data_IF_502840952801
#
_entry.id   IF_502840952801
#
_cell.length_a   1.000
_cell.length_b   1.000
_cell.length_c   1.000
_cell.angle_alpha   90.00
_cell.angle_beta   90.00
_cell.angle_gamma   90.00
#
_symmetry.space_group_name_H-M   'P 1'
#
loop_
_entity.id
_entity.type
_entity.pdbx_description
1 polymer ?
#
# COMPACT_ATOMS: atom_id res chain seq x y z
N UNK A 1 -16.05 -13.20 17.36
CA UNK A 1 -16.56 -12.34 16.07
C UNK A 1 -16.60 -13.45 14.84
N UNK A 2 -15.67 -14.32 14.77
CA UNK A 2 -15.75 -15.18 13.74
C UNK A 2 -17.07 -17.08 13.66
N UNK A 3 -16.84 -16.64 15.57
CA UNK A 3 -18.01 -17.58 15.97
C UNK A 3 -19.18 -17.65 15.96
N UNK A 4 -19.83 -15.79 15.70
CA UNK A 4 -20.63 -15.57 15.16
C UNK A 4 -21.80 -15.17 13.66
N UNK A 5 -22.78 -15.13 13.33
CA UNK A 5 -23.65 -14.62 12.03
C UNK A 5 -22.50 -13.41 11.42
N UNK A 6 -21.71 -12.87 12.00
CA UNK A 6 -21.12 -11.70 11.58
C UNK A 6 -20.00 -11.76 10.14
N UNK A 7 -19.93 -10.88 9.52
CA UNK A 7 -18.97 -11.45 8.03
C UNK A 7 -18.28 -10.07 8.75
N UNK A 8 -17.01 -10.95 8.81
CA UNK A 8 -15.36 -10.26 9.09
C UNK A 8 -14.40 -9.88 8.14
N UNK A 9 -13.78 -8.68 7.89
CA UNK A 9 -13.03 -8.44 7.11
C UNK A 9 -11.77 -7.34 7.65
N UNK A 10 -10.39 -7.77 7.45
CA UNK A 10 -9.53 -7.19 7.93
C UNK A 10 -9.07 -5.83 7.12
N UNK A 11 -8.94 -4.95 7.11
CA UNK A 11 -8.79 -3.92 6.77
C UNK A 11 -7.46 -3.27 6.96
N UNK A 12 -6.05 -3.43 6.04
CA UNK A 12 -5.07 -2.94 7.28
C UNK A 12 -3.92 -1.71 6.05
N UNK A 13 -3.47 -0.73 6.45
CA UNK A 13 -2.70 -0.51 5.34
C UNK A 13 -0.99 -1.02 5.34
N UNK A 14 -1.11 -2.21 6.18
CA UNK A 14 0.17 -2.93 6.18
C UNK A 14 0.60 -2.87 4.37
N UNK A 15 2.12 -2.46 4.46
CA UNK A 15 2.97 -2.28 3.25
C UNK A 15 4.04 -2.64 3.64
N UNK A 16 5.08 -3.48 3.93
CA UNK A 16 6.02 -3.74 5.08
C UNK A 16 5.79 -5.18 4.25
N UNK A 17 5.49 -5.89 4.11
CA UNK A 17 4.91 -7.52 4.15
C UNK A 17 3.63 -7.91 3.40
N UNK A 18 3.81 -8.82 2.45
CA UNK A 18 2.51 -9.61 1.92
C UNK A 18 1.84 -9.81 2.61
N UNK A 19 0.45 -10.19 1.73
CA UNK A 19 -0.46 -10.34 2.69
C UNK A 19 -0.13 -11.93 3.03
N UNK A 20 0.63 -12.71 2.28
CA UNK A 20 0.78 -14.08 2.88
C UNK A 20 1.65 -13.81 4.09
N UNK A 21 2.76 -13.03 3.94
CA UNK A 21 3.63 -12.95 5.31
C UNK A 21 2.69 -12.30 6.44
N UNK A 22 1.95 -11.69 6.46
CA UNK A 22 1.17 -10.99 7.30
C UNK A 22 0.02 -11.87 8.06
N UNK A 23 -0.81 -12.57 6.84
CA UNK A 23 -1.24 -13.71 7.80
C UNK A 23 -0.77 -15.06 8.23
N UNK A 24 0.49 -15.46 7.76
CA UNK A 24 1.64 -16.61 8.20
C UNK A 24 1.67 -15.79 9.88
N UNK A 25 2.15 -14.48 9.65
CA UNK A 25 2.48 -13.98 11.50
C UNK A 25 1.24 -14.07 12.58
N UNK A 26 0.20 -14.01 12.16
CA UNK A 26 -1.43 -13.37 12.83
C UNK A 26 -1.43 -15.35 12.91
N UNK A 27 -1.47 -16.13 12.17
CA UNK A 27 -2.35 -17.61 12.91
C UNK A 27 -1.07 -17.96 13.33
N UNK A 28 0.13 -17.48 13.66
CA UNK A 28 1.30 -18.35 14.66
C UNK A 28 0.76 -17.62 15.86
N UNK A 29 0.30 -16.49 15.90
CA UNK A 29 -0.23 -16.00 17.06
C UNK A 29 -1.29 -16.55 17.68
N UNK A 30 -1.81 -17.32 17.15
CA UNK A 30 -2.98 -18.21 17.42
C UNK A 30 -4.79 -17.35 16.56
N UNK A 31 -4.61 -16.73 15.43
CA UNK A 31 -5.84 -16.08 14.92
C UNK A 31 -6.20 -16.55 13.81
N UNK A 32 -7.62 -16.93 13.58
CA UNK A 32 -8.04 -17.86 12.72
C UNK A 32 -8.46 -16.81 11.76
N UNK A 33 -7.12 -16.74 10.19
CA UNK A 33 -7.69 -15.43 9.40
C UNK A 33 -7.09 -16.14 8.28
N UNK A 34 -7.70 -15.65 6.90
CA UNK A 34 -6.55 -16.13 5.82
C UNK A 34 -7.09 -15.08 4.63
N UNK A 35 -6.05 -15.09 3.50
CA UNK A 35 -5.45 -14.50 2.76
C UNK A 35 -6.25 -13.33 2.06
N UNK A 36 -7.71 -14.19 1.52
CA UNK A 36 -9.01 -14.54 1.28
C UNK A 36 -9.56 -12.90 2.23
N UNK A 37 -9.33 -12.52 3.63
CA UNK A 37 -9.98 -12.03 4.39
C UNK A 37 -9.41 -10.51 5.04
N UNK A 38 -8.20 -10.39 4.15
CA UNK A 38 -7.72 -9.33 4.02
C UNK A 38 -7.16 -8.28 2.93
N UNK A 39 -7.81 -6.63 3.21
CA UNK A 39 -8.05 -5.46 2.22
C UNK A 39 -6.67 -5.28 2.95
N UNK A 40 -5.84 -4.68 1.72
CA UNK A 40 -4.54 -4.38 2.08
C UNK A 40 -4.26 -3.28 0.65
N UNK A 41 -3.47 -2.44 0.88
CA UNK A 41 -3.41 -1.43 -0.24
C UNK A 41 -2.32 -2.17 -1.50
N UNK A 42 -1.79 -3.40 -1.91
CA UNK A 42 -1.02 -3.38 -2.54
C UNK A 42 -1.63 -3.97 -3.69
N UNK A 43 -2.58 -4.78 -3.60
CA UNK A 43 -3.18 -5.15 -4.24
C UNK A 43 -4.40 -3.88 -5.20
N UNK A 44 -4.51 -2.86 -4.67
CA UNK A 44 -5.84 -2.37 -5.28
C UNK A 44 -4.61 -1.11 -6.27
N UNK A 45 -3.55 -0.96 -5.33
CA UNK A 45 -2.53 -0.68 -6.59
C UNK A 45 -2.32 -1.21 -7.82
N UNK A 46 -2.37 -2.61 -7.40
CA UNK A 46 -1.99 -3.70 -8.75
C UNK A 46 -3.20 -3.23 -9.65
N UNK A 47 -4.24 -3.15 -9.19
CA UNK A 47 -5.27 -2.76 -10.43
C UNK A 47 -5.37 -1.52 -10.71
N UNK A 48 -5.07 -0.51 -10.17
CA UNK A 48 -5.10 0.75 -10.70
C UNK A 48 -3.79 0.73 -12.17
N UNK A 49 -3.09 0.02 -11.60
CA UNK A 49 -1.64 0.02 -12.03
C UNK A 49 -2.02 -0.63 -14.10
N UNK A 50 -2.95 -2.13 -13.77
CA UNK A 50 -3.45 -2.42 -14.97
C UNK A 50 -4.36 -2.37 -15.59
N UNK A 51 -5.32 -1.20 -14.97
CA UNK A 51 -6.42 -0.46 -15.30
C UNK A 51 -5.70 0.62 -15.85
N UNK A 52 -4.48 1.25 -15.88
CA UNK A 52 -4.23 2.40 -16.78
C UNK A 52 -2.96 2.19 -17.29
N UNK A 53 -2.57 0.93 -17.49
CA UNK A 53 -0.68 0.73 -17.97
C UNK A 53 0.17 1.27 -17.33
N UNK A 54 0.02 0.97 -16.12
CA UNK A 54 1.08 1.71 -15.94
C UNK A 54 2.22 0.61 -15.08
N UNK A 55 3.66 0.98 -15.24
CA UNK A 55 4.68 0.35 -15.01
C UNK A 55 5.34 1.39 -13.91
N UNK A 56 5.73 0.32 -12.50
CA UNK A 56 5.81 1.46 -11.79
C UNK A 56 7.42 1.30 -11.25
N UNK A 57 7.90 2.26 -11.08
CA UNK A 57 9.01 2.13 -10.01
C UNK A 57 9.08 1.97 -8.62
N UNK A 58 8.94 0.91 -8.14
CA UNK A 58 8.66 0.60 -6.66
C UNK A 58 9.45 1.21 -5.64
N UNK A 59 9.14 2.06 -4.86
CA UNK A 59 9.71 2.14 -3.70
C UNK A 59 9.35 1.96 -2.69
N UNK A 60 9.60 0.78 -2.61
CA UNK A 60 8.83 -0.63 -1.23
C UNK A 60 9.86 -1.22 -0.58
N UNK A 61 9.27 -1.68 0.83
CA UNK A 61 10.34 -3.11 1.47
C UNK A 61 9.98 -3.85 0.49
N UNK A 62 10.89 -4.96 1.04
CA UNK A 62 11.21 -6.22 0.11
C UNK A 62 10.24 -7.06 0.38
N UNK A 63 10.19 -7.32 1.94
CA UNK A 63 8.60 -8.13 2.14
C UNK A 63 7.61 -8.04 1.34
N UNK A 64 7.29 -6.76 1.08
CA UNK A 64 5.72 -6.59 -0.08
C UNK A 64 6.06 -6.91 -1.72
N UNK A 65 7.32 -6.81 -1.90
CA UNK A 65 7.86 -7.26 -3.13
C UNK A 65 7.05 -8.02 -4.11
N UNK A 66 6.31 -9.29 -3.72
CA UNK A 66 5.74 -10.23 -3.67
C UNK A 66 4.14 -10.08 -4.34
N UNK A 67 3.79 -9.14 -3.59
CA UNK A 67 2.68 -8.15 -3.89
C UNK A 67 3.00 -7.92 -5.23
N UNK A 68 3.80 -7.54 -6.07
CA UNK A 68 3.84 -7.00 -7.33
C UNK A 68 4.70 -7.66 -8.62
N UNK A 69 4.29 -8.89 -8.00
CA UNK A 69 5.43 -9.95 -9.12
C UNK A 69 4.70 -10.37 -10.97
N UNK A 70 3.93 -9.87 -10.87
CA UNK A 70 2.58 -9.95 -11.95
C UNK A 70 2.59 -8.24 -12.65
N UNK A 71 3.32 -7.29 -12.55
CA UNK A 71 3.07 -5.82 -12.86
C UNK A 71 4.24 -6.01 -13.37
N UNK A 72 4.59 -4.93 -14.53
CA UNK A 72 5.74 -5.04 -15.94
C UNK A 72 6.20 -3.75 -14.74
N UNK A 73 7.23 -4.02 -14.31
CA UNK A 73 8.24 -2.52 -13.77
C UNK A 73 9.40 -2.41 -14.53
N UNK A 74 9.18 -2.52 -15.98
CA UNK A 74 10.61 -2.08 -16.88
C UNK A 74 10.15 -1.04 -17.57
N UNK A 75 10.58 -0.09 -17.86
CA UNK A 75 11.02 1.56 -18.29
C UNK A 75 9.45 2.21 -17.19
N UNK A 76 9.91 2.64 -16.62
CA UNK A 76 8.93 2.96 -15.49
C UNK A 76 8.00 4.26 -15.99
N UNK A 77 6.95 4.24 -15.74
CA UNK A 77 6.08 5.57 -16.19
C UNK A 77 5.21 6.22 -14.83
N UNK A 78 5.41 6.05 -13.71
CA UNK A 78 5.08 5.90 -12.73
C UNK A 78 5.61 5.27 -11.10
N UNK A 79 5.74 6.11 -10.26
CA UNK A 79 6.22 5.68 -9.02
C UNK A 79 5.65 4.95 -7.53
N UNK A 80 5.59 3.93 -7.37
CA UNK A 80 4.76 3.29 -6.37
C UNK A 80 5.21 3.63 -4.88
N UNK A 81 5.10 4.47 -3.60
CA UNK A 81 5.57 4.57 -2.81
C UNK A 81 5.02 3.51 -1.39
N UNK A 82 5.09 3.21 -0.99
CA UNK A 82 4.91 2.02 0.30
C UNK A 82 6.05 2.38 1.47
N UNK A 83 5.59 1.97 2.78
CA UNK A 83 6.39 2.06 3.65
C UNK A 83 7.51 0.98 3.67
N UNK A 84 8.36 1.51 3.32
CA UNK A 84 9.80 0.65 2.54
C UNK A 84 10.89 0.78 3.71
N UNK A 85 10.74 1.50 5.11
CA UNK A 85 12.12 1.50 6.10
C UNK A 85 12.98 1.89 5.83
N UNK A 86 14.26 1.11 6.01
CA UNK A 86 15.33 1.37 5.51
C UNK A 86 15.92 1.38 3.99
N UNK A 87 14.73 1.15 3.36
CA UNK A 87 15.11 0.93 2.07
C UNK A 87 14.67 2.54 1.48
N UNK A 88 14.00 3.21 2.54
CA UNK A 88 13.79 5.06 1.90
C UNK A 88 15.36 5.59 2.42
N UNK A 89 16.37 5.06 1.55
CA UNK A 89 17.60 5.71 1.17
C UNK A 89 17.84 6.33 0.24
N UNK A 90 18.71 7.88 0.28
CA UNK A 90 19.11 8.83 0.05
C UNK A 90 18.93 8.30 -1.71
N UNK A 91 19.65 7.26 -2.09
CA UNK A 91 19.57 6.69 -3.49
C UNK A 91 18.28 6.04 -4.11
N UNK A 92 17.40 5.41 -3.08
CA UNK A 92 16.67 5.03 -3.46
C UNK A 92 15.37 6.06 -4.10
N UNK A 93 15.60 6.85 -2.83
CA UNK A 93 14.46 7.67 -3.16
C UNK A 93 14.65 8.91 -4.11
N UNK A 94 16.16 9.23 -4.13
CA UNK A 94 16.24 10.27 -5.46
C UNK A 94 16.02 9.85 -6.52
N UNK A 95 16.31 8.34 -6.92
CA UNK A 95 15.69 6.92 -8.50
C UNK A 95 14.26 8.00 -8.32
N UNK A 96 13.73 7.58 -7.59
CA UNK A 96 12.54 7.79 -7.82
C UNK A 96 11.94 9.26 -7.98
N UNK A 97 12.46 10.14 -7.11
CA UNK A 97 12.47 11.11 -7.80
C UNK A 97 12.84 11.52 -9.50
N UNK A 98 14.22 11.18 -9.44
CA UNK A 98 14.54 11.38 -10.87
C UNK A 98 13.22 10.31 -11.82
N UNK A 99 12.88 9.10 -12.00
CA UNK A 99 11.96 8.91 -12.96
C UNK A 99 10.49 9.98 -12.82
N UNK A 100 10.23 10.75 -11.82
CA UNK A 100 9.27 11.39 -11.55
C UNK A 100 9.70 12.18 -12.62
N UNK A 101 10.65 13.17 -12.65
CA UNK A 101 11.21 14.26 -13.15
C UNK A 101 10.99 14.04 -14.88
N UNK A 102 11.76 13.00 -15.52
CA UNK A 102 11.84 12.91 -16.66
C UNK A 102 10.56 12.48 -17.22
N UNK A 103 9.42 12.27 -17.02
CA UNK A 103 7.89 12.03 -17.42
C UNK A 103 7.29 13.51 -17.20
N UNK A 104 6.89 13.26 -18.95
CA UNK A 104 5.76 14.38 -18.84
C UNK A 104 4.51 14.44 -18.61
N UNK A 105 3.78 13.61 -17.58
CA UNK A 105 2.85 13.01 -16.83
C UNK A 105 3.14 12.31 -15.72
N UNK A 106 4.05 12.29 -14.50
CA UNK A 106 4.35 12.22 -13.62
C UNK A 106 3.45 11.67 -12.70
N UNK A 107 3.00 10.41 -12.32
CA UNK A 107 2.31 10.10 -11.62
C UNK A 107 2.69 8.89 -10.11
N UNK A 108 2.23 9.37 -8.96
CA UNK A 108 3.09 9.07 -8.09
C UNK A 108 1.61 8.70 -7.06
N UNK A 109 2.11 7.15 -6.70
CA UNK A 109 0.96 6.04 -6.39
C UNK A 109 1.24 6.03 -5.04
N UNK A 110 0.81 6.52 -3.71
CA UNK A 110 1.03 6.30 -2.48
C UNK A 110 0.47 5.36 -1.42
N UNK A 111 1.27 3.93 -0.99
CA UNK A 111 0.11 2.68 -0.03
C UNK A 111 -0.19 3.27 1.53
N UNK A 112 -0.92 4.50 1.59
CA UNK A 112 -1.09 5.20 2.90
C UNK A 112 -0.66 6.72 2.66
N UNK A 113 -0.88 7.39 3.68
CA UNK A 113 -0.38 8.49 4.27
C UNK A 113 -0.24 8.93 5.73
N UNK A 114 0.07 7.59 6.14
CA UNK A 114 0.21 8.24 7.91
C UNK A 114 1.88 8.92 7.85
N UNK A 115 1.82 9.52 9.11
CA UNK A 115 2.88 10.58 9.32
C UNK A 115 4.21 9.33 10.00
N UNK A 116 3.63 8.84 10.97
CA UNK A 116 4.45 7.97 11.98
C UNK A 116 3.47 6.41 12.40
N UNK A 117 3.63 5.42 13.05
CA UNK A 117 3.69 4.84 13.76
C UNK A 117 4.42 3.98 15.02
N UNK A 118 3.54 3.09 15.75
CA UNK A 118 4.35 2.74 16.68
C UNK A 118 5.02 1.48 16.85
N UNK A 119 6.14 1.20 17.43
CA UNK A 119 7.02 -0.06 17.32
C UNK A 119 7.53 -0.28 18.79
N UNK A 120 8.11 -1.35 19.00
CA UNK A 120 8.73 -1.52 20.81
C UNK A 120 9.90 -0.52 20.85
N UNK A 121 10.19 -0.28 19.74
CA UNK A 121 11.59 0.33 19.89
C UNK A 121 11.45 1.85 20.27
N UNK A 122 10.12 2.44 19.72
CA UNK A 122 9.46 3.61 19.66
C UNK A 122 8.93 4.14 18.83
N UNK A 123 8.58 5.50 18.13
CA UNK A 123 7.91 6.18 17.01
C UNK A 123 8.55 5.76 15.65
N UNK A 124 8.19 5.37 14.58
CA UNK A 124 8.61 5.27 13.18
C UNK A 124 8.15 6.13 12.47
N UNK A 125 9.03 6.62 11.43
CA UNK A 125 7.87 7.23 10.41
C UNK A 125 7.45 6.37 9.59
N UNK A 126 6.19 6.53 9.15
CA UNK A 126 5.93 5.93 7.78
C UNK A 126 5.92 6.81 6.17
N UNK A 127 5.66 6.30 5.28
CA UNK A 127 5.16 6.45 3.96
C UNK A 127 4.86 8.06 3.81
N UNK A 128 4.18 8.96 4.68
CA UNK A 128 3.83 10.47 4.49
C UNK A 128 4.44 10.98 4.03
N UNK A 129 5.85 11.13 5.34
CA UNK A 129 6.83 12.16 5.40
C UNK A 129 7.98 11.91 4.05
N UNK A 130 7.86 10.29 3.57
CA UNK A 130 8.93 9.97 2.09
C UNK A 130 7.75 11.17 0.64
N UNK A 131 6.50 10.20 0.62
CA UNK A 131 5.73 10.74 -0.07
C UNK A 131 5.46 12.56 -0.35
N UNK A 132 4.87 12.95 0.84
CA UNK A 132 5.14 14.15 1.10
C UNK A 132 6.62 15.48 0.26
N UNK A 133 8.07 14.77 0.54
CA UNK A 133 9.12 14.61 0.27
C UNK A 133 9.21 14.69 -1.71
N UNK A 134 8.62 13.57 -2.17
CA UNK A 134 8.64 13.51 -3.74
C UNK A 134 7.55 14.45 -3.99
N UNK A 135 6.02 14.81 -3.60
CA UNK A 135 5.27 15.14 -3.92
C UNK A 135 5.67 17.03 -4.17
N UNK A 136 6.82 17.61 -2.64
CA UNK A 136 7.32 19.33 -2.60
C UNK A 136 8.50 18.91 -3.86
N UNK A 137 9.12 18.03 -4.09
CA UNK A 137 10.19 18.08 -4.88
C UNK A 137 9.77 17.80 -6.65
N UNK A 138 8.65 17.12 -6.92
CA UNK A 138 7.93 17.02 -7.73
C UNK A 138 7.02 18.04 -8.88
N UNK A 139 7.12 18.81 -7.43
CA UNK A 139 5.14 19.34 -7.82
C UNK A 139 3.72 18.86 -8.14
N UNK A 140 4.17 17.59 -7.57
CA UNK A 140 3.03 17.13 -8.14
C UNK A 140 2.19 16.55 -6.76
N UNK A 141 0.63 16.07 -6.58
CA UNK A 141 0.36 15.17 -5.83
C UNK A 141 -0.07 13.74 -6.19
N UNK A 142 0.54 13.08 -4.82
CA UNK A 142 0.26 11.73 -4.72
C UNK A 142 -1.17 11.05 -4.85
N UNK A 143 -1.58 10.31 -5.38
CA UNK A 143 -2.72 9.44 -5.27
C UNK A 143 -3.03 8.44 -4.30
N UNK A 144 -3.70 8.34 -2.96
CA UNK A 144 -3.38 8.07 -1.88
C UNK A 144 -3.94 6.61 -2.23
N UNK A 145 -3.73 5.35 -2.27
CA UNK A 145 -4.52 4.05 -1.73
C UNK A 145 -4.35 3.24 -0.39
N UNK A 146 -5.18 2.98 -0.16
CA UNK A 146 -5.51 2.65 1.38
C UNK A 146 -6.51 3.43 2.41
N UNK A 147 -6.23 3.30 3.43
CA UNK A 147 -7.52 3.77 4.31
C UNK A 147 -6.34 5.37 4.22
N UNK A 148 -6.99 6.60 4.67
CA UNK A 148 -8.67 6.54 4.24
C UNK A 148 -9.28 7.24 3.31
N UNK A 149 -9.05 6.50 1.87
CA UNK A 149 -9.55 6.17 0.89
C UNK A 149 -11.14 6.03 0.92
N UNK A 150 -12.07 6.82 0.50
CA UNK A 150 -13.36 5.73 0.51
C UNK A 150 -13.23 4.52 -0.23
N UNK A 151 -12.76 4.57 -1.63
CA UNK A 151 -12.64 3.07 -2.62
C UNK A 151 -12.37 1.99 -2.13
N UNK A 152 -10.76 2.55 -0.97
CA UNK A 152 -10.55 1.20 -0.19
C UNK A 152 -12.02 0.55 0.90
N UNK A 153 -12.46 1.38 1.56
CA UNK A 153 -13.40 0.55 1.91
C UNK A 153 -14.51 0.04 1.27
N UNK A 154 -14.92 1.39 0.06
CA UNK A 154 -16.13 0.00 -0.93
C UNK A 154 -15.73 -1.28 -1.11
N UNK A 155 -14.39 -1.68 -1.63
CA UNK A 155 -13.85 -2.51 -1.83
C UNK A 155 -13.97 -3.19 -1.15
N UNK A 156 -13.51 -3.13 0.22
CA UNK A 156 -13.57 -4.62 1.12
C UNK A 156 -15.01 -4.84 1.60
N UNK A 157 -16.31 -3.56 1.17
CA UNK A 157 -17.53 -3.86 1.49
C UNK A 157 -17.95 -4.96 0.44
N UNK A 158 -17.63 -4.60 -0.48
CA UNK A 158 -18.06 -5.09 -1.77
C UNK A 158 -17.32 -6.81 -2.11
N UNK A 159 -16.27 -7.04 -1.30
CA UNK A 159 -16.07 -8.58 -1.14
C UNK A 159 -16.69 -9.27 -0.33
N UNK A 160 -17.03 -8.79 0.53
CA UNK A 160 -17.97 -9.41 1.80
C UNK A 160 -19.67 -9.42 1.42
N UNK A 161 -19.90 -8.23 0.45
CA UNK A 161 -21.61 -8.22 0.20
C UNK A 161 -22.21 -7.34 1.32
N UNK A 162 -21.78 -6.23 1.83
CA UNK A 162 -22.14 -5.92 3.22
C UNK A 162 -22.16 -3.91 2.65
N UNK A 163 -23.23 -3.61 2.88
CA UNK A 163 -23.23 -2.06 2.71
C UNK A 163 -22.78 -1.43 3.53
N UNK A 164 -22.18 -0.12 3.28
CA UNK A 164 -21.88 0.81 4.38
C UNK A 164 -22.67 1.12 5.88
N UNK A 165 -24.08 1.26 5.68
CA UNK A 165 -24.61 1.29 6.89
C UNK A 165 -24.85 0.15 7.61
N UNK A 166 -24.21 -1.13 6.97
CA UNK A 166 -24.20 -1.95 7.77
C UNK A 166 -23.24 -2.72 8.83
N UNK A 167 -22.05 -1.72 8.14
CA UNK A 167 -20.95 -2.23 8.63
C UNK A 167 -20.55 -1.12 10.03
N UNK A 168 -19.87 -1.62 10.94
CA UNK A 168 -19.50 -1.63 12.15
C UNK A 168 -17.91 -1.41 12.49
#
# INVERSE_FOLDING_TARGET
LKGSRLKVRFCTNESQKSRAELVGQLRRLGFDISEGEVTAPAPAACQILKERGLRPYLLIHDGVRSEFDQIDTSNPNCVVIADAGESFSYQNMNNAFQVLMELENPVLISLGKGRYYKETSGLMLDVGPYMKALEYACGIKAEVVGKPSPEFFKSALQTIGVEAHQAQ
#
